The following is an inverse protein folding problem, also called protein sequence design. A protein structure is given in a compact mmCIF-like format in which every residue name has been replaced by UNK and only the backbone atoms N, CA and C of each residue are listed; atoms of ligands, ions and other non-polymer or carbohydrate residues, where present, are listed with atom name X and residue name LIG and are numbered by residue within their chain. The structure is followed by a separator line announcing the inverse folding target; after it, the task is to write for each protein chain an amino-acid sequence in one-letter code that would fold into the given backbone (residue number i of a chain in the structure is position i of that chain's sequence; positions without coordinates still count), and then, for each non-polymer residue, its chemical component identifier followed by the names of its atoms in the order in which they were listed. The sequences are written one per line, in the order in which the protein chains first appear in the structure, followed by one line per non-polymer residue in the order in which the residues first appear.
data_IF_490132598693
#
_entry.id   IF_490132598693
#
_cell.length_a   1.000
_cell.length_b   1.000
_cell.length_c   1.000
_cell.angle_alpha   90.00
_cell.angle_beta   90.00
_cell.angle_gamma   90.00
#
_symmetry.space_group_name_H-M   'P 1'
#
loop_
_entity.id
_entity.type
_entity.pdbx_description
1 polymer ?
#
# COMPACT_ATOMS: atom_id res chain seq x y z
N UNK A 1 -39.68 10.18 -22.80
CA UNK A 1 -39.16 9.11 -22.60
C UNK A 1 -37.99 8.74 -22.89
N UNK A 2 -37.20 9.63 -23.71
CA UNK A 2 -36.31 9.48 -24.31
C UNK A 2 -34.82 9.92 -23.42
N UNK A 3 -35.23 10.99 -22.43
CA UNK A 3 -34.06 11.13 -21.88
C UNK A 3 -33.58 10.80 -20.38
N UNK A 4 -34.34 9.76 -20.25
CA UNK A 4 -33.67 8.98 -19.31
C UNK A 4 -33.02 7.58 -19.26
N UNK A 5 -32.76 7.30 -21.29
CA UNK A 5 -32.47 5.80 -21.50
C UNK A 5 -31.12 6.66 -21.42
N UNK A 6 -30.16 7.68 -21.88
CA UNK A 6 -28.95 8.82 -21.69
C UNK A 6 -28.51 8.64 -20.20
N UNK A 7 -29.22 8.98 -19.82
CA UNK A 7 -28.84 9.22 -18.00
C UNK A 7 -28.46 7.84 -17.31
N UNK A 8 -29.40 6.42 -18.03
CA UNK A 8 -29.10 4.66 -17.75
C UNK A 8 -27.92 4.54 -17.95
N UNK A 9 -27.46 4.83 -19.02
CA UNK A 9 -26.37 4.30 -19.99
C UNK A 9 -25.33 5.08 -18.88
N UNK A 10 -24.88 6.18 -18.68
CA UNK A 10 -24.15 6.80 -18.23
C UNK A 10 -23.89 6.41 -16.89
N UNK A 11 -24.84 5.63 -15.94
CA UNK A 11 -24.56 4.80 -14.93
C UNK A 11 -24.03 3.47 -14.95
N UNK A 12 -24.75 3.21 -15.90
CA UNK A 12 -24.05 1.75 -16.09
C UNK A 12 -22.66 1.43 -16.39
N UNK A 13 -22.06 2.89 -17.46
CA UNK A 13 -20.79 2.65 -17.71
C UNK A 13 -19.51 3.47 -16.52
N UNK A 14 -20.10 4.44 -15.42
CA UNK A 14 -19.43 4.65 -14.43
C UNK A 14 -19.52 3.28 -13.16
N UNK A 15 -20.46 2.10 -13.19
CA UNK A 15 -20.62 1.41 -12.33
C UNK A 15 -19.26 0.75 -12.52
N UNK A 16 -19.32 0.34 -14.56
CA UNK A 16 -18.71 -0.34 -14.96
C UNK A 16 -16.51 -0.19 -14.55
N UNK A 17 -16.42 0.47 -14.55
CA UNK A 17 -15.24 1.18 -14.10
C UNK A 17 -14.58 1.64 -12.40
N UNK A 18 -15.51 0.45 -11.79
CA UNK A 18 -14.98 0.24 -10.66
C UNK A 18 -14.75 -1.07 -9.69
N UNK A 19 -15.02 -1.84 -10.59
CA UNK A 19 -14.64 -3.09 -11.01
C UNK A 19 -12.74 -3.53 -11.36
N UNK A 20 -11.90 -2.45 -10.80
CA UNK A 20 -10.27 -2.67 -10.87
C UNK A 20 -10.66 -4.31 -9.49
N UNK A 21 -11.24 -5.21 -9.65
CA UNK A 21 -10.80 -6.37 -8.53
C UNK A 21 -9.65 -6.58 -9.01
N UNK A 22 -8.80 -6.89 -7.58
CA UNK A 22 -7.37 -7.09 -7.43
C UNK A 22 -7.44 -8.42 -8.07
N UNK A 23 -6.51 -8.70 -9.41
CA UNK A 23 -5.82 -9.91 -9.92
C UNK A 23 -5.66 -10.65 -9.06
N UNK A 24 -5.84 -11.83 -8.65
CA UNK A 24 -5.78 -12.69 -7.98
C UNK A 24 -5.08 -13.84 -9.10
N UNK A 25 -4.24 -14.42 -9.08
CA UNK A 25 -3.61 -15.32 -10.03
C UNK A 25 -3.20 -16.30 -9.80
N UNK A 26 -3.86 -17.95 -9.32
CA UNK A 26 -3.87 -19.04 -8.79
C UNK A 26 -3.43 -20.02 -9.57
N UNK A 27 -2.10 -20.54 -9.06
CA UNK A 27 -1.91 -21.83 -9.69
C UNK A 27 -1.71 -22.73 -8.64
N UNK A 28 -1.21 -24.10 -9.12
CA UNK A 28 -1.28 -25.24 -8.53
C UNK A 28 0.27 -25.43 -8.69
N UNK A 29 1.08 -25.92 -7.62
CA UNK A 29 2.27 -26.48 -7.36
C UNK A 29 2.58 -27.87 -7.78
N UNK A 30 3.31 -28.55 -8.28
CA UNK A 30 3.54 -30.08 -8.41
C UNK A 30 3.20 -31.03 -6.96
N UNK A 31 3.34 -30.05 -5.97
CA UNK A 31 3.68 -30.68 -4.67
C UNK A 31 2.04 -30.50 -3.82
N UNK A 32 1.23 -30.41 -4.98
CA UNK A 32 -0.37 -30.12 -4.36
C UNK A 32 -0.41 -28.99 -3.49
N UNK A 33 0.04 -28.17 -3.37
CA UNK A 33 0.28 -26.40 -3.05
C UNK A 33 -0.14 -25.85 -3.45
N UNK A 34 -0.82 -24.07 -3.17
CA UNK A 34 -1.61 -23.57 -4.17
C UNK A 34 -0.02 -22.31 -4.41
N UNK A 35 -0.26 -21.84 -5.23
CA UNK A 35 0.94 -20.19 -5.42
C UNK A 35 -0.31 -19.34 -5.96
N UNK A 36 -0.26 -18.46 -4.93
CA UNK A 36 -1.35 -17.39 -5.49
C UNK A 36 -0.86 -15.77 -5.52
N UNK A 37 -0.75 -15.23 -6.56
CA UNK A 37 0.09 -14.10 -7.28
C UNK A 37 -1.12 -13.07 -6.67
N UNK A 38 -1.03 -12.00 -5.70
CA UNK A 38 -1.89 -10.66 -5.20
C UNK A 38 -0.52 -9.21 -5.26
N UNK A 39 -1.41 -8.52 -6.23
CA UNK A 39 -1.10 -7.06 -6.74
C UNK A 39 -1.31 -5.80 -5.39
N UNK A 40 -0.87 -4.89 -5.39
CA UNK A 40 -1.07 -3.48 -4.62
C UNK A 40 -0.59 -2.53 -5.44
N UNK A 41 -2.14 -1.53 -6.04
CA UNK A 41 -1.70 -0.49 -7.11
C UNK A 41 -0.87 0.92 -5.83
N UNK A 42 -0.64 1.74 -6.69
CA UNK A 42 0.27 2.52 -6.23
C UNK A 42 -1.34 3.69 -5.19
N UNK A 43 -2.20 3.52 -5.87
CA UNK A 43 -3.48 4.41 -4.97
C UNK A 43 -3.79 3.60 -3.91
N UNK A 44 -4.12 2.09 -3.53
CA UNK A 44 -4.01 1.38 -2.74
C UNK A 44 -3.29 1.61 -1.24
N UNK A 45 -1.83 1.89 -1.95
CA UNK A 45 -0.68 1.38 -1.02
C UNK A 45 -0.54 3.22 -0.74
N UNK A 46 -0.65 4.13 -1.99
CA UNK A 46 -1.01 5.62 -0.99
C UNK A 46 -2.16 5.75 0.15
N UNK A 47 -3.47 4.95 -0.12
CA UNK A 47 -4.52 5.32 0.89
C UNK A 47 -4.17 4.40 2.37
N UNK A 48 -3.16 2.94 2.23
CA UNK A 48 -2.58 1.88 3.19
C UNK A 48 -1.65 2.81 4.22
N UNK A 49 -0.78 4.05 3.37
CA UNK A 49 0.36 5.02 3.91
C UNK A 49 -0.41 5.89 4.75
N UNK A 50 -1.23 6.63 4.04
CA UNK A 50 -1.86 7.53 4.50
C UNK A 50 -2.51 7.21 5.58
N UNK A 51 -3.15 6.17 5.96
CA UNK A 51 -4.06 5.64 7.01
C UNK A 51 -3.43 5.20 8.16
N UNK A 52 -2.03 4.50 7.84
CA UNK A 52 -0.86 4.19 8.65
C UNK A 52 -0.66 5.03 9.70
N UNK A 53 0.09 6.57 9.01
CA UNK A 53 0.76 7.63 9.41
C UNK A 53 -0.53 8.24 10.53
N UNK A 54 -1.71 8.17 10.47
CA UNK A 54 -2.27 8.76 11.25
C UNK A 54 -2.04 9.84 11.68
N UNK A 55 -1.44 10.54 11.32
CA UNK A 55 -1.14 12.28 11.97
C UNK A 55 -1.97 12.96 11.29
N UNK A 56 -2.80 14.05 12.46
CA UNK A 56 -3.80 15.00 12.15
C UNK A 56 -3.08 16.13 11.06
N UNK A 57 -2.15 16.01 11.18
CA UNK A 57 -1.05 17.85 11.07
C UNK A 57 -0.78 16.99 9.22
N UNK A 58 -0.97 16.18 9.27
CA UNK A 58 -0.19 16.57 7.24
C UNK A 58 -1.38 16.82 6.15
N UNK A 59 -1.08 17.51 5.64
CA UNK A 59 -2.09 18.10 4.55
C UNK A 59 -1.70 17.21 3.52
N UNK A 60 -1.12 16.80 3.02
CA UNK A 60 -0.61 16.33 1.73
C UNK A 60 0.44 14.85 2.03
N UNK A 61 -0.07 13.50 1.19
CA UNK A 61 0.70 12.81 1.10
C UNK A 61 0.75 12.37 -0.09
N UNK A 62 2.49 12.05 -1.09
CA UNK A 62 2.52 11.35 -2.11
C UNK A 62 3.19 10.24 -2.07
N UNK A 63 3.13 9.12 -2.13
CA UNK A 63 3.54 8.15 -2.13
C UNK A 63 3.83 7.02 -3.89
N UNK A 64 5.12 7.31 -4.35
CA UNK A 64 5.60 7.35 -5.40
C UNK A 64 6.65 5.50 -5.48
N UNK A 65 5.57 4.83 -6.30
CA UNK A 65 6.54 3.61 -6.74
C UNK A 65 7.57 3.31 -7.74
N UNK A 66 8.88 2.83 -6.73
CA UNK A 66 10.19 3.17 -8.09
C UNK A 66 10.04 1.47 -8.02
N UNK A 67 11.53 1.32 -8.51
CA UNK A 67 12.07 0.19 -8.80
C UNK A 67 12.71 0.10 -7.24
N UNK A 68 11.89 -1.87 -6.44
CA UNK A 68 12.71 -2.21 -5.60
C UNK A 68 12.44 -1.16 -4.34
N UNK A 69 11.43 -0.07 -4.33
CA UNK A 69 11.08 0.86 -3.16
C UNK A 69 10.19 1.73 -3.46
N UNK A 70 9.87 2.48 -2.20
CA UNK A 70 8.59 3.35 -2.35
C UNK A 70 8.88 5.03 -1.68
N UNK A 71 8.66 5.82 -2.69
CA UNK A 71 9.21 7.22 -2.08
C UNK A 71 7.75 7.34 -1.45
N UNK A 72 8.08 8.57 -0.26
CA UNK A 72 6.89 8.98 0.33
C UNK A 72 7.24 10.52 0.62
N UNK A 73 6.57 11.46 0.14
CA UNK A 73 7.05 12.67 0.63
C UNK A 73 5.64 13.73 0.78
N UNK A 74 5.40 14.30 1.90
CA UNK A 74 4.46 15.04 2.34
C UNK A 74 4.73 16.46 2.68
N UNK A 75 3.39 17.16 2.93
CA UNK A 75 3.14 17.96 3.70
C UNK A 75 3.04 18.38 5.36
N UNK A 76 3.42 18.82 6.05
CA UNK A 76 2.94 18.93 7.10
C UNK A 76 2.50 20.06 8.17
N UNK A 77 1.19 20.17 8.94
CA UNK A 77 1.39 21.78 9.47
C UNK A 77 2.02 22.13 10.40
N UNK A 78 2.62 22.71 10.52
CA UNK A 78 3.44 23.31 11.66
C UNK A 78 3.13 23.04 12.80
N UNK A 79 3.61 22.67 13.87
CA UNK A 79 3.11 23.07 15.10
C UNK A 79 2.65 24.06 16.11
N UNK A 80 3.38 25.43 15.73
CA UNK A 80 3.22 26.27 16.38
C UNK A 80 2.79 27.45 15.65
N UNK A 81 2.73 27.09 14.42
CA UNK A 81 2.39 28.19 13.24
C UNK A 81 1.85 27.53 11.98
N UNK A 82 -0.02 27.17 11.95
CA UNK A 82 -0.46 26.88 11.03
C UNK A 82 -0.35 27.24 9.84
N UNK A 83 -0.48 28.41 9.61
CA UNK A 83 0.30 29.00 8.30
C UNK A 83 1.74 28.72 7.32
N UNK A 84 2.48 27.83 7.99
CA UNK A 84 3.76 27.29 7.84
C UNK A 84 3.05 25.51 7.44
N UNK A 85 3.64 25.13 6.36
CA UNK A 85 4.14 23.65 6.74
C UNK A 85 5.93 23.07 6.71
N UNK A 86 5.83 21.84 7.43
CA UNK A 86 6.95 21.09 7.13
C UNK A 86 7.02 20.36 6.21
N UNK A 87 7.78 19.72 5.67
CA UNK A 87 8.15 19.25 4.68
C UNK A 87 8.57 17.72 5.28
N UNK A 88 7.83 16.38 4.74
CA UNK A 88 7.99 14.99 5.17
C UNK A 88 8.62 14.47 4.51
N UNK A 89 9.11 13.44 4.56
CA UNK A 89 10.34 12.44 3.39
C UNK A 89 10.47 11.07 4.36
N UNK A 90 10.44 9.99 3.48
CA UNK A 90 11.00 8.68 3.93
C UNK A 90 10.54 7.64 2.41
N UNK A 91 11.48 6.76 2.91
CA UNK A 91 11.83 5.70 1.84
C UNK A 91 11.14 4.25 2.41
N UNK A 92 10.52 3.65 1.77
CA UNK A 92 9.54 2.25 2.39
C UNK A 92 10.21 1.04 1.47
N UNK A 93 11.06 0.08 2.38
CA UNK A 93 11.46 -1.23 1.71
C UNK A 93 10.08 -2.09 1.90
N UNK A 94 10.04 -2.84 1.67
CA UNK A 94 9.00 -4.49 1.87
C UNK A 94 10.03 -5.68 1.58
N UNK A 95 9.77 -6.35 2.96
CA UNK A 95 10.67 -7.68 2.33
C UNK A 95 9.83 -8.85 2.62
N UNK A 96 10.63 -10.12 2.82
CA UNK A 96 9.65 -11.35 3.56
C UNK A 96 10.50 -11.87 4.88
N UNK A 97 9.92 -11.96 5.86
CA UNK A 97 10.63 -12.45 6.69
C UNK A 97 9.78 -14.30 7.54
N UNK A 98 10.24 -15.04 7.11
CA UNK A 98 9.58 -16.09 8.18
C UNK A 98 8.13 -16.19 7.42
N UNK A 99 7.91 -16.15 6.53
CA UNK A 99 7.04 -16.60 5.84
C UNK A 99 5.61 -14.85 5.67
N UNK A 100 5.87 -13.91 6.18
CA UNK A 100 5.09 -12.70 6.82
C UNK A 100 6.10 -11.45 6.20
N UNK A 101 4.98 -10.56 5.72
CA UNK A 101 5.47 -9.26 5.01
C UNK A 101 6.05 -8.59 6.12
N UNK A 102 7.40 -7.99 6.02
CA UNK A 102 8.24 -7.07 6.51
C UNK A 102 7.81 -5.30 6.04
N UNK A 103 8.08 -4.34 6.69
CA UNK A 103 8.35 -3.44 5.99
C UNK A 103 9.17 -2.29 6.70
N UNK A 104 10.61 -1.64 5.99
CA UNK A 104 11.12 -0.94 6.59
C UNK A 104 11.09 0.46 6.63
N UNK A 105 11.09 1.42 7.16
CA UNK A 105 11.04 2.84 7.28
C UNK A 105 12.56 3.67 6.91
N UNK A 106 13.11 3.83 5.98
CA UNK A 106 14.57 4.70 5.96
C UNK A 106 14.41 6.05 6.04
N UNK A 107 15.66 7.05 5.92
CA UNK A 107 15.60 8.33 6.10
C UNK A 107 14.46 9.39 6.15
N UNK A 108 13.76 8.85 7.72
CA UNK A 108 12.42 9.57 7.90
C UNK A 108 12.59 10.82 8.46
N UNK A 109 12.04 11.83 8.10
CA UNK A 109 12.40 13.44 8.05
C UNK A 109 11.42 14.29 8.07
N UNK A 110 11.06 15.07 8.89
CA UNK A 110 10.15 16.37 9.02
C UNK A 110 11.25 17.26 9.29
N UNK A 111 11.37 18.50 7.99
CA UNK A 111 11.86 19.76 8.34
C UNK A 111 13.65 19.52 8.44
N UNK A 112 14.29 17.90 7.67
CA UNK A 112 15.69 17.90 7.83
C UNK A 112 15.73 17.31 9.31
N UNK A 113 15.09 17.44 10.09
CA UNK A 113 14.75 16.35 11.84
C UNK A 113 14.21 14.99 11.64
N UNK A 114 14.84 14.07 11.85
CA UNK A 114 14.98 12.71 11.81
C UNK A 114 13.83 12.28 12.50
N UNK A 115 12.40 11.60 12.49
CA UNK A 115 11.59 10.73 13.16
C UNK A 115 12.07 9.99 14.39
N UNK A 116 11.39 10.19 15.16
CA UNK A 116 11.71 9.43 16.47
C UNK A 116 11.54 7.64 16.06
N UNK A 117 12.54 6.85 16.50
CA UNK A 117 12.25 5.38 15.90
C UNK A 117 11.06 4.44 16.58
N UNK A 118 10.62 4.90 17.30
CA UNK A 118 9.52 4.10 18.12
C UNK A 118 8.28 4.10 16.87
N UNK A 119 7.95 5.63 16.62
CA UNK A 119 7.21 5.58 15.66
C UNK A 119 7.41 5.51 14.43
N UNK A 120 8.43 5.40 13.91
CA UNK A 120 8.88 4.50 12.64
C UNK A 120 8.46 3.24 12.86
N UNK A 121 8.70 2.36 13.94
CA UNK A 121 8.69 1.07 13.99
C UNK A 121 6.87 0.68 13.96
N UNK A 122 6.66 1.86 14.61
CA UNK A 122 5.05 1.69 14.90
C UNK A 122 4.08 1.91 13.41
N UNK A 123 4.80 2.58 12.86
CA UNK A 123 4.43 2.67 11.41
C UNK A 123 4.63 1.53 10.12
N UNK A 124 6.19 0.94 10.47
CA UNK A 124 6.52 -0.07 9.72
C UNK A 124 5.66 -1.28 10.27
N UNK A 125 5.41 -1.49 11.15
CA UNK A 125 4.53 -3.17 11.67
C UNK A 125 2.74 -2.80 10.92
N UNK A 126 2.38 -1.57 11.05
CA UNK A 126 1.14 -0.98 11.00
C UNK A 126 1.38 -1.35 9.19
N UNK A 127 1.94 -0.62 8.40
CA UNK A 127 1.65 -0.56 6.45
C UNK A 127 1.76 -1.95 6.32
N UNK A 128 3.12 -3.11 7.15
CA UNK A 128 3.24 -4.70 6.75
C UNK A 128 1.78 -5.13 6.79
N UNK A 129 1.19 -5.44 7.94
CA UNK A 129 -0.19 -5.41 8.49
C UNK A 129 -1.39 -5.27 7.39
N UNK A 130 -1.38 -4.13 7.12
CA UNK A 130 -2.43 -3.66 6.13
C UNK A 130 -2.09 -4.07 4.54
N UNK A 131 -1.23 -4.01 4.47
CA UNK A 131 -0.62 -4.39 3.03
C UNK A 131 -0.68 -6.12 3.04
N UNK A 132 -0.08 -6.83 3.66
CA UNK A 132 -0.46 -8.30 3.71
C UNK A 132 -2.21 -8.97 4.23
N UNK A 133 -2.60 -8.21 4.57
CA UNK A 133 -4.08 -8.39 4.53
C UNK A 133 -4.93 -8.03 3.10
N UNK A 134 -4.40 -7.42 2.41
CA UNK A 134 -5.17 -7.25 0.78
C UNK A 134 -4.36 -8.56 0.09
N UNK A 135 -3.36 -9.17 0.37
CA UNK A 135 -2.81 -10.15 -0.28
C UNK A 135 -3.59 -11.34 0.36
N UNK A 136 -3.34 -11.62 1.59
CA UNK A 136 -3.60 -13.10 2.75
C UNK A 136 -4.98 -12.92 3.41
N UNK A 137 -5.74 -13.60 2.17
CA UNK A 137 -7.34 -14.02 3.18
C UNK A 137 -6.87 -15.43 3.39
N UNK A 138 -6.02 -16.08 3.78
CA UNK A 138 -6.18 -16.92 4.04
C UNK A 138 -4.89 -17.56 5.66
N UNK A 139 -5.57 -18.11 6.86
CA UNK A 139 -4.37 -18.23 7.89
C UNK A 139 -3.58 -18.62 7.65
N UNK A 140 -3.56 -19.79 6.61
CA UNK A 140 -2.21 -21.02 6.22
C UNK A 140 -1.42 -20.34 5.05
N UNK A 141 -1.56 -19.37 4.86
CA UNK A 141 -1.10 -18.15 3.35
C UNK A 141 0.32 -18.27 3.87
N UNK A 142 1.41 -18.30 3.31
CA UNK A 142 2.65 -17.51 3.71
C UNK A 142 3.30 -17.07 2.65
N UNK A 143 4.08 -16.19 2.02
CA UNK A 143 4.82 -15.32 2.00
C UNK A 143 6.10 -15.80 1.57
N UNK A 144 6.01 -15.99 -0.23
CA UNK A 144 7.20 -16.17 -0.64
C UNK A 144 8.36 -15.31 -1.35
N UNK A 145 7.58 -14.03 -1.30
CA UNK A 145 8.42 -12.73 -2.45
C UNK A 145 7.55 -12.15 -2.05
N UNK A 146 7.88 -10.59 -2.53
CA UNK A 146 7.62 -9.51 -2.60
C UNK A 146 7.87 -8.77 -3.64
N UNK A 147 7.97 -7.59 -4.42
CA UNK A 147 8.40 -7.23 -5.30
C UNK A 147 7.90 -5.56 -6.04
N UNK A 148 8.39 -4.72 -6.36
CA UNK A 148 8.03 -3.13 -5.83
C UNK A 148 8.82 -3.08 -7.36
N UNK A 149 7.51 -2.60 -8.64
CA UNK A 149 7.65 -1.91 -9.53
C UNK A 149 7.32 -0.68 -9.80
N UNK A 150 7.80 0.22 -10.79
CA UNK A 150 6.90 1.52 -10.82
C UNK A 150 5.06 1.33 -11.31
N UNK A 151 5.08 -0.07 -10.99
CA UNK A 151 3.13 0.02 -11.64
C UNK A 151 2.64 -0.62 -10.15
N UNK A 152 2.94 -1.20 -9.59
CA UNK A 152 2.47 -1.81 -8.31
C UNK A 152 3.49 -2.91 -7.35
N UNK A 153 3.24 -3.15 -6.62
CA UNK A 153 3.81 -4.49 -5.65
C UNK A 153 3.01 -5.20 -5.79
N UNK A 154 3.75 -6.55 -6.00
CA UNK A 154 3.71 -7.86 -6.40
C UNK A 154 3.92 -8.87 -5.03
N UNK A 155 3.21 -9.63 -4.80
CA UNK A 155 3.35 -10.35 -3.60
C UNK A 155 3.18 -11.92 -3.86
N UNK A 156 3.96 -13.02 -4.15
CA UNK A 156 3.73 -14.35 -4.04
C UNK A 156 3.02 -15.09 -2.65
N UNK A 157 2.48 -15.47 -2.53
CA UNK A 157 1.90 -16.12 -1.86
C UNK A 157 1.87 -18.19 -2.16
N UNK A 158 2.27 -18.84 -1.10
CA UNK A 158 2.13 -20.36 -0.66
C UNK A 158 0.79 -20.67 0.44
N UNK A 159 -0.47 -21.71 -0.30
CA UNK A 159 -0.96 -22.17 0.48
C UNK A 159 -0.97 -23.65 0.40
N UNK A 160 -0.39 -23.79 2.04
CA UNK A 160 -0.80 -25.42 2.15
C UNK A 160 -2.03 -26.04 2.61
N UNK A 161 -2.31 -27.37 2.13
CA UNK A 161 -3.82 -27.77 2.90
C UNK A 161 -2.99 -28.75 3.84
#
# INVERSE_FOLDING_TARGET
MKQNIKKLSVLAIILMLTLSACKANISRNDDGSLSVETSVTQAQLQEIISSSIADPLIKSLTVTLQQGYVSVIGERERLNNASKTDSMSFRLDLGVSNGELTASISDAQIDGVSIEQNRVDHWNKTIANRIANIGSRNENAQLQSVSITPEQVLMTWTVVR
#
